data_IF_782541753719
#
_entry.id   IF_782541753719
#
_cell.length_a   1.000
_cell.length_b   1.000
_cell.length_c   1.000
_cell.angle_alpha   90.00
_cell.angle_beta   90.00
_cell.angle_gamma   90.00
#
_symmetry.space_group_name_H-M   'P 1'
#
loop_
_entity.id
_entity.type
_entity.pdbx_description
1 polymer ?
#
# COMPACT_ATOMS: atom_id res chain seq x y z
N UNK A 1 5.71 36.11 65.91
CA UNK A 1 6.65 35.44 65.09
C UNK A 1 5.62 34.54 63.95
N UNK A 2 5.05 35.19 62.90
CA UNK A 2 5.00 33.86 62.20
C UNK A 2 5.24 33.77 61.06
N UNK A 3 5.98 32.19 60.95
CA UNK A 3 6.52 31.33 59.87
C UNK A 3 5.54 31.31 59.08
N UNK A 4 5.35 31.92 57.78
CA UNK A 4 4.79 31.13 57.04
C UNK A 4 5.90 30.83 56.04
N UNK A 5 6.04 29.40 55.92
CA UNK A 5 7.04 28.80 54.77
C UNK A 5 6.03 27.52 54.59
N UNK A 6 5.74 27.39 53.21
CA UNK A 6 4.95 26.09 53.15
C UNK A 6 4.05 25.91 51.60
N UNK A 7 4.09 27.53 50.88
CA UNK A 7 3.53 27.75 49.94
C UNK A 7 4.26 28.18 48.61
N UNK A 8 4.97 28.08 49.34
CA UNK A 8 6.17 28.62 47.42
C UNK A 8 7.27 27.31 46.59
N UNK A 9 7.00 26.48 47.13
CA UNK A 9 7.70 25.13 46.29
C UNK A 9 6.69 24.52 45.76
N UNK A 10 5.54 24.69 46.28
CA UNK A 10 4.65 23.94 45.00
C UNK A 10 4.42 24.62 44.05
N UNK A 11 4.39 25.83 43.73
CA UNK A 11 4.43 26.48 42.22
C UNK A 11 5.52 26.34 41.62
N UNK A 12 6.32 26.65 41.69
CA UNK A 12 7.79 25.73 41.02
C UNK A 12 7.84 24.27 40.67
N UNK A 13 7.08 23.62 41.42
CA UNK A 13 6.99 22.10 41.17
C UNK A 13 6.20 21.89 40.18
N UNK A 14 4.83 22.78 40.15
CA UNK A 14 4.01 22.68 39.37
C UNK A 14 4.42 23.24 37.93
N UNK A 15 5.15 23.89 38.04
CA UNK A 15 6.15 25.22 36.56
C UNK A 15 7.18 24.43 35.92
N UNK A 16 7.50 23.06 36.93
CA UNK A 16 8.42 22.36 36.48
C UNK A 16 8.07 21.01 35.67
N UNK A 17 6.61 20.80 35.97
CA UNK A 17 6.00 19.48 35.62
C UNK A 17 5.16 20.34 34.05
N UNK A 18 4.79 21.50 34.24
CA UNK A 18 4.59 22.35 33.42
C UNK A 18 5.31 22.03 32.00
N UNK A 19 6.81 22.45 31.99
CA UNK A 19 7.71 22.80 31.58
C UNK A 19 8.44 21.59 30.80
N UNK A 20 8.16 20.03 31.58
CA UNK A 20 8.69 19.06 31.22
C UNK A 20 7.70 18.23 30.50
N UNK A 21 6.69 18.73 30.66
CA UNK A 21 5.52 18.27 29.80
C UNK A 21 5.20 18.93 28.31
N UNK A 22 5.62 20.04 28.48
CA UNK A 22 5.87 21.07 26.79
C UNK A 22 7.20 20.82 26.35
N UNK A 23 7.95 19.59 27.02
CA UNK A 23 9.21 19.33 26.37
C UNK A 23 8.97 18.02 25.89
N UNK A 24 7.79 17.13 26.07
CA UNK A 24 8.01 15.60 26.00
C UNK A 24 7.27 15.42 24.43
N UNK A 25 7.05 16.14 23.81
CA UNK A 25 6.07 16.24 22.53
C UNK A 25 6.92 16.02 21.26
N UNK A 26 7.87 15.30 21.16
CA UNK A 26 8.79 14.67 19.78
C UNK A 26 8.15 13.39 19.18
N UNK A 27 7.05 13.44 18.30
CA UNK A 27 6.36 12.41 17.35
C UNK A 27 7.66 12.39 16.56
N UNK A 28 8.82 11.56 16.51
CA UNK A 28 9.47 11.39 15.00
C UNK A 28 8.63 10.21 14.47
N UNK A 29 8.03 10.73 13.38
CA UNK A 29 6.92 10.08 12.23
C UNK A 29 7.73 9.47 11.16
N UNK A 30 7.65 8.69 10.63
CA UNK A 30 8.28 7.98 9.27
C UNK A 30 6.49 7.92 8.20
N UNK A 31 6.59 9.62 6.68
CA UNK A 31 5.95 9.61 6.32
C UNK A 31 5.20 8.44 5.44
N UNK A 32 4.38 7.57 5.61
CA UNK A 32 3.69 6.61 5.16
C UNK A 32 2.50 6.31 4.30
N UNK A 33 2.52 6.55 2.53
CA UNK A 33 1.32 6.64 2.28
C UNK A 33 0.67 5.08 1.31
N UNK A 34 -0.36 4.94 1.37
CA UNK A 34 -0.98 3.77 0.72
C UNK A 34 -1.78 3.96 -0.60
N UNK A 35 -1.47 3.34 -1.66
CA UNK A 35 -1.98 3.68 -2.94
C UNK A 35 -2.12 2.58 -3.41
N UNK A 36 -3.35 2.98 -4.53
CA UNK A 36 -3.51 1.16 -5.45
C UNK A 36 -2.47 1.26 -6.55
N UNK A 37 -2.58 -0.28 -7.15
CA UNK A 37 -1.57 -0.17 -8.12
C UNK A 37 -2.38 0.33 -9.48
N UNK A 38 -1.92 0.02 -10.78
CA UNK A 38 -2.45 0.43 -11.63
C UNK A 38 -2.94 2.03 -11.89
N UNK A 39 -2.68 2.71 -10.61
CA UNK A 39 -2.75 4.31 -11.01
C UNK A 39 -2.43 4.94 -12.36
N UNK A 40 -3.35 5.89 -13.17
CA UNK A 40 -2.75 6.51 -13.92
C UNK A 40 -1.80 7.67 -13.70
N UNK A 41 -1.06 7.69 -14.36
CA UNK A 41 0.21 8.31 -14.48
C UNK A 41 -0.64 10.27 -14.47
N UNK A 42 0.21 10.69 -13.76
CA UNK A 42 -0.07 11.96 -12.85
C UNK A 42 -1.41 11.94 -12.21
N UNK A 43 -1.47 10.58 -11.53
CA UNK A 43 -2.32 10.40 -10.26
C UNK A 43 -1.65 11.27 -8.49
N UNK A 44 -2.43 11.53 -7.88
CA UNK A 44 -1.82 12.27 -6.95
C UNK A 44 -2.00 11.12 -5.58
N UNK A 45 -1.11 10.64 -5.41
CA UNK A 45 -0.65 9.99 -3.79
C UNK A 45 -0.54 11.16 -2.57
N UNK A 46 -0.50 12.24 -2.61
CA UNK A 46 -0.04 12.69 -1.42
C UNK A 46 0.53 14.16 -1.30
N UNK A 47 -0.10 15.18 -0.41
CA UNK A 47 0.60 16.25 -0.05
C UNK A 47 1.93 16.52 0.30
N UNK A 48 3.40 16.54 -0.12
CA UNK A 48 4.00 16.00 0.44
C UNK A 48 4.83 17.42 0.89
N UNK A 49 4.20 18.61 1.09
CA UNK A 49 4.71 19.95 1.07
C UNK A 49 4.30 20.19 2.65
N UNK A 50 2.84 19.50 2.72
CA UNK A 50 2.18 19.79 3.91
C UNK A 50 2.97 18.66 5.00
N UNK A 51 3.23 17.49 4.33
CA UNK A 51 3.43 16.31 5.46
C UNK A 51 5.09 16.57 6.10
N UNK A 52 6.25 17.32 5.22
CA UNK A 52 7.36 17.49 5.64
C UNK A 52 7.30 18.70 6.24
N UNK A 53 6.34 20.03 6.67
CA UNK A 53 6.47 21.26 6.77
C UNK A 53 6.85 22.31 6.29
N UNK A 54 7.02 21.73 4.87
CA UNK A 54 7.82 22.43 3.87
C UNK A 54 6.41 23.63 2.59
N UNK A 55 7.26 24.80 2.64
CA UNK A 55 6.25 26.01 1.84
C UNK A 55 6.52 25.43 0.36
N UNK A 56 5.82 25.91 -0.28
CA UNK A 56 5.69 25.77 -1.74
C UNK A 56 6.99 26.26 -2.26
N UNK A 57 7.54 27.53 -2.29
CA UNK A 57 8.58 28.45 -2.26
C UNK A 57 10.00 27.97 -2.11
N UNK A 58 10.24 27.10 -0.56
CA UNK A 58 11.20 26.40 -0.64
C UNK A 58 11.11 25.26 -1.74
N UNK A 59 9.86 24.40 -2.10
CA UNK A 59 10.31 23.50 -2.81
C UNK A 59 10.67 23.74 -4.12
N UNK A 60 10.34 25.07 -4.52
CA UNK A 60 10.69 25.72 -6.07
C UNK A 60 12.42 26.02 -5.76
N UNK A 61 12.78 26.77 -4.96
CA UNK A 61 13.62 27.68 -5.00
C UNK A 61 15.13 26.10 -4.26
N UNK A 62 14.89 25.14 -3.80
CA UNK A 62 15.68 24.16 -2.91
C UNK A 62 15.28 22.92 -3.68
N UNK A 63 14.75 23.05 -4.78
CA UNK A 63 14.72 22.00 -6.05
C UNK A 63 14.58 20.87 -5.27
N UNK A 64 12.98 20.37 -4.65
CA UNK A 64 12.75 19.44 -4.16
C UNK A 64 12.99 17.99 -5.27
N UNK A 65 13.75 17.00 -4.88
CA UNK A 65 13.88 15.98 -5.81
C UNK A 65 13.49 14.65 -5.08
N UNK A 66 13.07 13.36 -5.90
CA UNK A 66 12.72 12.12 -5.54
C UNK A 66 13.36 11.49 -5.84
N UNK A 67 14.52 10.38 -5.10
CA UNK A 67 15.03 9.39 -5.52
C UNK A 67 14.16 8.07 -5.30
N UNK A 68 14.39 7.28 -6.32
CA UNK A 68 14.03 5.68 -5.64
C UNK A 68 15.12 4.86 -5.61
N UNK A 69 15.20 3.73 -4.70
CA UNK A 69 15.54 3.00 -4.23
C UNK A 69 16.21 1.84 -5.36
N UNK A 70 15.02 1.93 -5.49
CA UNK A 70 14.87 0.81 -6.99
C UNK A 70 15.30 1.08 -8.34
N UNK A 71 16.07 2.21 -8.71
CA UNK A 71 16.81 2.44 -9.81
C UNK A 71 15.81 3.25 -10.79
N UNK A 72 14.41 2.76 -10.88
CA UNK A 72 13.17 3.45 -11.79
C UNK A 72 12.75 4.44 -10.87
N UNK A 73 12.17 5.65 -11.75
CA UNK A 73 11.46 6.59 -10.82
C UNK A 73 9.82 6.40 -11.43
N UNK A 74 9.23 5.90 -10.45
CA UNK A 74 7.98 5.92 -10.45
C UNK A 74 7.06 6.77 -9.78
N UNK A 75 7.98 7.63 -8.68
CA UNK A 75 7.69 9.06 -8.60
C UNK A 75 8.17 9.82 -8.77
N UNK A 76 7.11 11.09 -8.60
CA UNK A 76 7.82 12.84 -9.11
C UNK A 76 7.16 13.56 -8.31
N UNK A 77 7.75 14.73 -7.88
CA UNK A 77 6.96 15.71 -6.96
C UNK A 77 6.11 16.70 -8.21
N UNK A 78 5.28 17.20 -7.88
CA UNK A 78 4.71 18.27 -8.57
C UNK A 78 5.04 20.26 -7.57
N UNK A 79 6.44 20.03 -8.47
CA UNK A 79 6.59 21.53 -7.47
C UNK A 79 5.75 22.76 -7.51
N UNK A 80 4.64 22.82 -8.30
CA UNK A 80 3.55 24.48 -8.54
C UNK A 80 2.66 24.00 -7.10
N UNK A 81 2.62 22.31 -6.74
CA UNK A 81 1.57 22.15 -5.17
C UNK A 81 1.59 21.51 -4.38
N UNK A 82 3.10 21.06 -4.31
CA UNK A 82 3.74 20.19 -3.13
C UNK A 82 3.55 19.06 -2.88
N UNK A 83 2.83 18.26 -4.48
CA UNK A 83 2.58 16.63 -4.71
C UNK A 83 3.59 16.01 -4.75
N UNK A 84 3.09 14.60 -4.31
CA UNK A 84 3.67 13.25 -4.82
C UNK A 84 2.49 12.59 -5.78
N UNK A 85 3.45 12.83 -7.10
CA UNK A 85 2.62 12.62 -8.36
C UNK A 85 3.15 10.97 -8.61
N UNK A 86 2.33 10.07 -9.72
CA UNK A 86 2.65 9.04 -10.02
C UNK A 86 3.17 9.57 -11.67
N UNK A 87 4.47 9.22 -11.50
CA UNK A 87 5.69 9.12 -12.91
C UNK A 87 5.10 8.10 -13.44
N UNK A 88 4.82 6.84 -13.49
CA UNK A 88 4.90 5.82 -14.33
C UNK A 88 4.04 5.23 -14.07
N UNK A 89 3.51 3.60 -14.52
CA UNK A 89 2.36 2.45 -14.42
C UNK A 89 3.15 2.18 -13.47
N UNK A 90 2.84 1.26 -11.89
CA UNK A 90 2.81 0.72 -10.96
C UNK A 90 2.74 -0.71 -11.14
N UNK A 91 2.84 -1.41 -11.62
CA UNK A 91 2.25 -3.09 -11.02
C UNK A 91 3.51 -3.56 -10.35
N UNK A 92 2.22 -4.19 -9.47
CA UNK A 92 2.74 -4.85 -8.09
C UNK A 92 3.44 -6.27 -8.40
N UNK A 93 2.81 -7.13 -8.78
CA UNK A 93 3.40 -8.26 -9.53
C UNK A 93 5.24 -7.85 -9.67
N UNK A 94 5.39 -7.45 -11.02
CA UNK A 94 6.63 -6.80 -11.38
C UNK A 94 7.84 -6.41 -10.10
N UNK A 95 7.00 -5.47 -9.25
CA UNK A 95 8.31 -5.03 -8.35
C UNK A 95 8.56 -6.23 -6.83
N UNK A 96 7.48 -6.65 -6.58
CA UNK A 96 7.28 -7.59 -5.41
C UNK A 96 7.01 -9.25 -5.40
N UNK A 97 6.61 -9.43 -6.63
CA UNK A 97 5.90 -10.16 -7.21
C UNK A 97 4.70 -10.93 -6.52
N UNK A 98 5.10 -12.04 -5.71
CA UNK A 98 3.85 -12.90 -4.39
C UNK A 98 4.44 -12.09 -3.16
N UNK A 99 4.41 -11.46 -3.21
CA UNK A 99 5.03 -11.13 -1.43
C UNK A 99 3.86 -10.51 -1.45
N UNK A 100 3.23 -10.56 0.65
CA UNK A 100 2.04 -10.54 1.38
C UNK A 100 2.38 -8.88 1.52
N UNK A 101 2.97 -8.23 1.08
CA UNK A 101 3.25 -6.92 1.69
C UNK A 101 4.55 -6.31 0.41
N UNK A 102 4.05 -4.85 -0.49
CA UNK A 102 4.53 -4.46 -1.25
C UNK A 102 5.07 -3.28 -0.74
N UNK A 103 6.11 -2.45 -0.17
CA UNK A 103 6.86 -1.07 0.16
C UNK A 103 7.89 -0.62 -0.16
N UNK A 104 7.47 0.16 -1.03
CA UNK A 104 8.70 1.23 -1.94
C UNK A 104 9.16 2.25 -0.89
N UNK A 105 10.65 2.22 -0.63
CA UNK A 105 11.27 3.00 -0.07
C UNK A 105 11.49 4.38 -1.11
N UNK A 106 10.92 5.67 -0.63
CA UNK A 106 12.02 6.26 -1.67
C UNK A 106 12.41 7.62 -0.59
N UNK A 107 13.44 8.41 -0.93
CA UNK A 107 14.13 9.47 -0.64
C UNK A 107 14.31 10.95 -1.28
N UNK A 108 13.32 11.54 -0.82
CA UNK A 108 13.27 13.01 -0.51
C UNK A 108 14.41 13.92 -0.51
N UNK A 109 14.89 14.69 -1.84
CA UNK A 109 16.47 15.00 -1.18
C UNK A 109 16.08 16.97 -1.71
N UNK A 110 16.32 17.20 -0.75
CA UNK A 110 16.77 19.09 -1.00
C UNK A 110 17.66 19.30 -0.48
N UNK A 111 17.82 20.67 -1.75
CA UNK A 111 19.24 21.17 -1.54
C UNK A 111 19.15 22.70 -0.56
N UNK A 112 20.95 22.83 -0.06
CA UNK A 112 20.88 24.11 0.10
C UNK A 112 19.89 24.91 1.50
N UNK A 113 19.99 24.09 2.36
CA UNK A 113 21.05 23.13 3.02
C UNK A 113 20.55 21.73 2.98
N UNK A 114 21.45 21.01 2.35
CA UNK A 114 21.09 19.27 2.22
C UNK A 114 20.31 18.52 3.15
N UNK A 115 18.99 18.36 3.04
CA UNK A 115 18.30 17.72 4.30
C UNK A 115 17.55 16.44 3.10
N UNK A 116 17.66 15.31 3.63
CA UNK A 116 17.09 13.63 3.35
C UNK A 116 15.89 13.03 3.90
N UNK A 117 14.84 12.86 3.37
CA UNK A 117 13.83 12.34 4.05
C UNK A 117 13.30 11.09 3.64
N UNK A 118 12.82 10.03 4.49
CA UNK A 118 12.85 8.61 3.86
C UNK A 118 10.83 8.70 3.76
N UNK A 119 10.17 7.68 2.80
CA UNK A 119 8.94 8.08 2.65
C UNK A 119 8.90 6.62 2.23
N UNK A 120 7.96 6.36 2.67
CA UNK A 120 7.06 4.73 2.37
C UNK A 120 6.07 4.76 1.39
N UNK A 121 6.46 4.04 0.39
CA UNK A 121 4.40 4.09 -0.18
C UNK A 121 4.35 2.24 -0.48
N UNK A 122 3.61 2.19 0.57
CA UNK A 122 2.46 1.06 0.33
C UNK A 122 1.71 0.40 -0.72
N UNK A 123 1.65 -0.50 -1.77
CA UNK A 123 1.17 -0.75 -2.52
C UNK A 123 0.10 -1.71 -2.30
N UNK A 124 -0.93 -0.91 -2.47
CA UNK A 124 -2.39 -2.13 -2.62
C UNK A 124 -2.86 -2.46 -3.32
N UNK A 125 -2.62 -4.05 -3.42
CA UNK A 125 -3.06 -5.32 -4.75
C UNK A 125 -4.46 -4.63 -5.18
N UNK A 126 -4.59 -5.02 -6.01
CA UNK A 126 -6.05 -4.84 -7.00
C UNK A 126 -5.56 -6.19 -8.05
N UNK A 127 -7.11 -6.88 -8.09
CA UNK A 127 -7.42 -8.35 -8.35
C UNK A 127 -7.47 -8.05 -9.78
N UNK A 128 -6.32 -7.42 -10.62
CA UNK A 128 -6.56 -7.10 -12.11
C UNK A 128 -6.01 -8.34 -12.68
N UNK A 129 -5.29 -9.38 -12.07
CA UNK A 129 -4.93 -10.63 -12.57
C UNK A 129 -5.86 -11.84 -12.09
N UNK A 130 -6.73 -12.28 -13.80
CA UNK A 130 -7.36 -13.54 -13.63
C UNK A 130 -6.84 -15.01 -13.73
N UNK A 131 -7.57 -15.77 -12.67
CA UNK A 131 -6.90 -17.07 -12.62
C UNK A 131 -6.28 -17.86 -13.99
N UNK A 132 -5.05 -18.34 -14.13
CA UNK A 132 -4.59 -18.96 -15.28
C UNK A 132 -4.28 -20.38 -15.11
N UNK A 133 -4.87 -21.21 -15.91
CA UNK A 133 -4.88 -22.53 -15.50
C UNK A 133 -3.71 -23.04 -16.61
N UNK A 134 -2.93 -24.05 -16.48
CA UNK A 134 -1.83 -24.64 -17.42
C UNK A 134 -2.52 -25.08 -18.49
N UNK A 135 -3.80 -24.86 -18.88
CA UNK A 135 -4.59 -26.05 -19.97
C UNK A 135 -5.68 -25.68 -19.77
N UNK A 136 -6.18 -25.53 -21.23
CA UNK A 136 -8.00 -24.35 -21.65
C UNK A 136 -8.36 -25.76 -21.47
N UNK A 137 -8.28 -26.79 -21.53
CA UNK A 137 -9.58 -27.78 -21.64
C UNK A 137 -8.16 -29.13 -21.07
N UNK A 138 -9.51 -29.85 -19.81
CA UNK A 138 -8.87 -31.03 -19.06
C UNK A 138 -9.35 -31.92 -19.26
N UNK A 139 -8.80 -33.16 -19.98
CA UNK A 139 -9.93 -34.13 -20.52
C UNK A 139 -9.66 -35.03 -18.98
N UNK A 140 -10.98 -35.69 -18.64
CA UNK A 140 -11.02 -36.48 -16.93
C UNK A 140 -11.40 -37.40 -17.64
N UNK A 141 -11.13 -38.89 -17.70
CA UNK A 141 -11.46 -40.10 -17.53
C UNK A 141 -11.94 -40.78 -16.57
N UNK A 142 -13.03 -41.04 -16.31
CA UNK A 142 -13.29 -42.03 -14.81
C UNK A 142 -14.13 -43.14 -15.11
N UNK A 143 -13.56 -43.72 -14.56
CA UNK A 143 -14.04 -45.26 -15.28
C UNK A 143 -15.33 -45.26 -14.19
N UNK A 144 -16.57 -46.19 -14.50
CA UNK A 144 -18.31 -46.02 -14.51
C UNK A 144 -18.01 -46.95 -12.69
N UNK A 145 -17.19 -48.15 -12.71
CA UNK A 145 -16.46 -48.63 -11.36
C UNK A 145 -16.44 -47.52 -10.09
N UNK A 146 -16.13 -46.61 -10.64
CA UNK A 146 -15.66 -45.69 -9.30
C UNK A 146 -16.47 -45.79 -8.09
N UNK A 147 -15.74 -45.63 -7.18
CA UNK A 147 -16.47 -45.76 -5.76
C UNK A 147 -17.10 -44.33 -5.05
N UNK A 148 -18.13 -44.20 -4.91
CA UNK A 148 -18.38 -43.02 -3.96
C UNK A 148 -17.30 -42.68 -3.52
N UNK A 149 -17.06 -41.39 -2.91
CA UNK A 149 -15.82 -40.39 -2.38
C UNK A 149 -14.22 -40.79 -2.62
N UNK A 150 -14.42 -41.46 -4.12
CA UNK A 150 -13.11 -41.13 -4.82
C UNK A 150 -12.83 -39.69 -5.50
N UNK A 151 -11.55 -39.56 -4.69
CA UNK A 151 -11.01 -38.19 -5.05
C UNK A 151 -9.44 -38.02 -6.05
N UNK A 152 -10.07 -37.31 -7.28
CA UNK A 152 -9.42 -36.39 -8.39
C UNK A 152 -8.40 -35.75 -8.05
N UNK A 153 -7.12 -35.81 -8.40
CA UNK A 153 -6.49 -34.09 -7.70
C UNK A 153 -6.70 -32.98 -8.92
N UNK A 154 -6.74 -32.15 -8.12
CA UNK A 154 -6.91 -30.50 -8.13
C UNK A 154 -6.17 -29.66 -9.25
N UNK A 155 -6.00 -30.58 -10.22
CA UNK A 155 -5.06 -29.66 -11.39
C UNK A 155 -6.17 -29.24 -12.50
N UNK A 156 -7.38 -28.84 -12.04
CA UNK A 156 -8.24 -28.94 -13.12
C UNK A 156 -8.77 -27.12 -12.83
N UNK A 157 -9.35 -26.71 -13.98
CA UNK A 157 -9.54 -25.03 -13.46
C UNK A 157 -11.48 -25.53 -12.86
N UNK A 158 -11.71 -24.50 -11.41
CA UNK A 158 -12.97 -25.01 -10.78
C UNK A 158 -13.98 -24.40 -12.09
N UNK A 159 -14.18 -25.43 -12.44
CA UNK A 159 -15.46 -25.43 -13.19
C UNK A 159 -16.17 -27.09 -12.84
N UNK A 160 -16.03 -27.37 -11.67
CA UNK A 160 -16.78 -28.39 -11.23
C UNK A 160 -18.18 -28.51 -11.80
N UNK A 161 -18.83 -28.42 -12.89
CA UNK A 161 -20.21 -29.02 -13.15
C UNK A 161 -20.36 -30.28 -12.55
N UNK A 162 -21.49 -29.67 -11.48
CA UNK A 162 -21.99 -31.25 -10.90
C UNK A 162 -22.66 -32.04 -11.77
N UNK A 163 -21.72 -33.26 -11.75
CA UNK A 163 -22.26 -34.00 -12.72
C UNK A 163 -23.69 -34.76 -12.27
N UNK A 164 -24.59 -34.02 -12.85
CA UNK A 164 -26.20 -34.92 -12.63
C UNK A 164 -26.05 -35.50 -14.06
N UNK A 165 -25.87 -37.13 -13.32
CA UNK A 165 -26.19 -38.01 -14.13
C UNK A 165 -27.51 -37.69 -14.37
N UNK A 166 -28.30 -37.38 -15.47
CA UNK A 166 -29.51 -37.46 -16.30
C UNK A 166 -29.47 -37.60 -18.05
N UNK A 167 -30.21 -38.37 -18.28
CA UNK A 167 -30.16 -39.48 -19.32
C UNK A 167 -30.70 -38.23 -20.31
N UNK A 168 -30.64 -37.84 -21.60
CA UNK A 168 -31.61 -36.62 -22.48
C UNK A 168 -32.25 -35.32 -21.90
N UNK A 169 -31.75 -34.53 -22.66
CA UNK A 169 -32.19 -33.40 -23.19
C UNK A 169 -31.84 -32.01 -23.34
N UNK A 170 -31.70 -31.25 -24.21
CA UNK A 170 -30.83 -30.01 -24.41
C UNK A 170 -31.08 -28.78 -23.20
N UNK A 171 -30.30 -28.27 -22.21
CA UNK A 171 -30.40 -27.15 -21.85
C UNK A 171 -29.32 -25.98 -21.83
N UNK A 172 -29.43 -24.91 -22.08
CA UNK A 172 -28.49 -24.04 -22.05
C UNK A 172 -28.47 -22.99 -20.72
N UNK A 173 -27.40 -23.34 -19.97
CA UNK A 173 -27.27 -22.15 -18.82
C UNK A 173 -26.15 -21.34 -19.23
N UNK A 174 -25.95 -20.01 -18.97
CA UNK A 174 -25.19 -19.16 -18.76
C UNK A 174 -24.95 -18.71 -17.31
N UNK A 175 -23.76 -18.78 -16.82
CA UNK A 175 -22.74 -18.83 -15.41
C UNK A 175 -22.19 -17.51 -15.54
N UNK A 176 -22.99 -16.80 -14.41
CA UNK A 176 -22.21 -15.33 -14.00
C UNK A 176 -21.11 -16.02 -13.53
N UNK A 177 -19.59 -15.73 -13.34
CA UNK A 177 -18.72 -15.49 -11.97
C UNK A 177 -18.83 -15.25 -11.14
N UNK A 178 -19.16 -15.46 -9.82
CA UNK A 178 -19.22 -14.93 -8.53
C UNK A 178 -18.09 -15.58 -7.78
N UNK A 179 -17.05 -14.86 -7.44
CA UNK A 179 -15.87 -15.13 -6.28
C UNK A 179 -16.03 -14.36 -5.60
N UNK A 180 -16.46 -14.93 -3.88
CA UNK A 180 -16.43 -13.87 -2.84
C UNK A 180 -14.98 -13.80 -2.26
#
# INVERSE_FOLDING_TARGET
MTKRNGYRDWRWLVLWWQYFFILWSTTDGQTRYNIQEELKRGSVVGNLAKDLGLSLAEIFDRKLTVASEAGKQYFTVDAGKGELVVNDRIDREALCGQSASCVLALQVVIEDPLQLFRVEIQIQDINDNSPRFPSSDVLLDISESTVIGAHFPESYPFAVYLLTFYVNYCILWQIDVLIS
#
